data_IF_039294790003
#
_entry.id   IF_039294790003
#
_cell.length_a   1.000
_cell.length_b   1.000
_cell.length_c   1.000
_cell.angle_alpha   90.00
_cell.angle_beta   90.00
_cell.angle_gamma   90.00
#
_symmetry.space_group_name_H-M   'P 1'
#
loop_
_entity.id
_entity.type
_entity.pdbx_description
1 polymer ?
#
# COMPACT_ATOMS: atom_id res chain seq x y z
N UNK A 1 -3.14 20.91 19.45
CA UNK A 1 -4.41 19.88 18.46
C UNK A 1 -3.47 19.71 17.37
N UNK A 2 -2.71 20.85 16.52
CA UNK A 2 -2.33 20.60 15.24
C UNK A 2 -0.88 20.33 15.90
N UNK A 3 -0.14 20.94 16.64
CA UNK A 3 1.22 19.92 16.73
C UNK A 3 1.33 18.37 17.44
N UNK A 4 0.33 17.97 17.94
CA UNK A 4 0.16 16.56 17.98
C UNK A 4 0.06 15.91 16.93
N UNK A 5 -1.28 16.33 15.79
CA UNK A 5 -1.49 15.65 14.11
C UNK A 5 -0.51 16.02 13.60
N UNK A 6 0.76 16.99 13.41
CA UNK A 6 1.56 16.74 13.03
C UNK A 6 3.22 15.86 13.44
N UNK A 7 3.12 15.77 14.33
CA UNK A 7 3.93 14.81 15.40
C UNK A 7 3.62 13.50 15.12
N UNK A 8 1.85 13.08 15.03
CA UNK A 8 1.10 11.76 14.59
C UNK A 8 1.66 11.70 13.41
N UNK A 9 1.61 12.69 12.12
CA UNK A 9 1.88 12.41 11.02
C UNK A 9 3.29 11.95 10.78
N UNK A 10 4.18 12.84 11.32
CA UNK A 10 5.71 12.36 10.90
C UNK A 10 6.06 10.83 11.51
N UNK A 11 5.52 10.53 13.20
CA UNK A 11 5.69 9.23 13.87
C UNK A 11 5.14 8.49 12.34
N UNK A 12 4.06 8.36 11.91
CA UNK A 12 3.31 7.50 10.84
C UNK A 12 4.43 7.26 9.51
N UNK A 13 5.24 8.08 9.42
CA UNK A 13 6.12 8.85 7.97
C UNK A 13 7.35 7.72 8.59
N UNK A 14 7.52 7.73 9.74
CA UNK A 14 8.66 6.87 10.24
C UNK A 14 8.74 5.35 9.93
N UNK A 15 7.47 5.24 10.68
CA UNK A 15 6.96 3.51 11.03
C UNK A 15 6.96 2.90 9.45
N UNK A 16 5.93 3.78 8.66
CA UNK A 16 5.52 3.32 7.48
C UNK A 16 6.43 3.07 6.35
N UNK A 17 7.59 4.11 6.38
CA UNK A 17 8.42 4.05 5.24
C UNK A 17 9.49 2.80 5.70
N UNK A 18 9.83 2.76 7.17
CA UNK A 18 10.88 1.66 7.36
C UNK A 18 9.91 0.19 6.81
N UNK A 19 8.72 -0.09 7.26
CA UNK A 19 7.54 -0.72 6.28
C UNK A 19 8.12 -1.33 5.36
N UNK A 20 7.06 -0.23 4.52
CA UNK A 20 7.28 -0.06 3.36
C UNK A 20 9.15 -0.45 2.17
N UNK A 21 10.23 -0.34 2.92
CA UNK A 21 11.10 -0.58 2.38
C UNK A 21 11.71 -1.74 2.83
N UNK A 22 11.11 -2.54 3.94
CA UNK A 22 11.59 -3.61 4.22
C UNK A 22 10.90 -5.02 3.15
N UNK A 23 9.65 -4.58 3.26
CA UNK A 23 8.39 -5.73 2.80
C UNK A 23 8.17 -5.39 1.28
N UNK A 24 8.51 -4.09 0.43
CA UNK A 24 8.00 -3.45 -0.74
C UNK A 24 6.44 -3.26 -0.75
N UNK A 25 5.82 -3.03 0.26
CA UNK A 25 4.68 -2.85 0.17
C UNK A 25 3.76 -1.60 0.47
N UNK A 26 4.53 -0.57 0.17
CA UNK A 26 4.40 1.05 0.32
C UNK A 26 4.09 1.39 1.22
N UNK A 27 3.77 0.70 2.63
CA UNK A 27 3.59 1.42 3.94
C UNK A 27 2.04 1.81 4.47
N UNK A 28 1.31 1.35 3.20
CA UNK A 28 0.11 1.79 3.30
C UNK A 28 -0.91 0.73 4.23
N UNK A 29 -0.45 -0.41 4.62
CA UNK A 29 -1.30 -1.46 5.47
C UNK A 29 -1.37 -0.88 6.98
N UNK A 30 -0.26 0.08 6.46
CA UNK A 30 -0.02 0.75 8.36
C UNK A 30 -0.62 2.22 8.25
N UNK A 31 -0.66 3.11 7.19
CA UNK A 31 -1.03 3.85 6.95
C UNK A 31 -2.37 4.07 7.05
N UNK A 32 -3.44 3.68 6.26
CA UNK A 32 -4.88 3.32 6.28
C UNK A 32 -5.75 3.52 7.80
N UNK A 33 -5.00 2.49 8.49
CA UNK A 33 -5.99 2.28 9.72
C UNK A 33 -5.51 3.24 10.75
N UNK A 34 -4.36 3.82 10.72
CA UNK A 34 -3.61 5.14 11.67
C UNK A 34 -4.52 6.29 11.06
N UNK A 35 -4.63 6.85 9.75
CA UNK A 35 -5.11 7.85 9.66
C UNK A 35 -6.74 7.58 9.60
N UNK A 36 -7.23 6.31 9.69
CA UNK A 36 -8.54 6.31 10.25
C UNK A 36 -8.96 7.10 11.42
N UNK A 37 -7.81 6.36 12.43
CA UNK A 37 -8.22 6.71 14.09
C UNK A 37 -7.94 8.44 14.00
N UNK A 38 -7.04 8.89 13.45
CA UNK A 38 -7.03 10.40 13.47
C UNK A 38 -7.96 11.33 12.72
N UNK A 39 -8.85 10.65 11.79
CA UNK A 39 -9.64 11.30 11.24
C UNK A 39 -10.89 11.70 11.89
N UNK A 40 -11.46 10.25 12.25
CA UNK A 40 -12.06 10.13 13.94
C UNK A 40 -12.16 11.57 15.24
N UNK A 41 -10.75 11.22 15.24
CA UNK A 41 -9.91 12.12 16.53
C UNK A 41 -9.73 13.70 15.82
N UNK A 42 -10.37 13.77 14.73
CA UNK A 42 -10.40 15.51 13.78
C UNK A 42 -11.59 16.07 14.03
N UNK A 43 -12.49 14.79 14.19
CA UNK A 43 -14.12 14.80 13.96
C UNK A 43 -14.47 15.61 12.38
N UNK A 44 -13.80 14.61 11.56
CA UNK A 44 -14.50 14.31 10.08
C UNK A 44 -16.01 13.12 9.92
N UNK A 45 -16.06 13.96 8.89
CA UNK A 45 -17.73 13.15 9.01
C UNK A 45 -17.36 11.75 9.02
N UNK A 46 -17.87 10.75 9.36
CA UNK A 46 -17.69 8.62 9.27
C UNK A 46 -17.86 8.30 7.32
N UNK A 47 -18.58 9.32 6.52
CA UNK A 47 -19.31 8.92 5.59
C UNK A 47 -17.94 8.78 4.50
N UNK A 48 -16.68 10.23 5.21
CA UNK A 48 -15.23 10.07 4.01
C UNK A 48 -14.42 9.57 4.65
N UNK A 49 -14.15 9.63 6.11
CA UNK A 49 -13.06 9.03 6.76
C UNK A 49 -12.01 7.87 6.14
N UNK A 50 -13.08 6.90 5.59
CA UNK A 50 -12.31 5.63 5.47
C UNK A 50 -11.65 5.95 3.86
N UNK A 51 -12.51 6.88 3.23
CA UNK A 51 -12.03 6.92 1.87
C UNK A 51 -11.02 7.92 1.72
N UNK A 52 -11.08 8.83 2.27
CA UNK A 52 -9.54 9.70 2.81
C UNK A 52 -8.82 8.84 3.46
N UNK A 53 -9.03 8.51 4.02
CA UNK A 53 -7.07 7.55 4.75
C UNK A 53 -6.74 6.62 3.46
N UNK A 54 -7.58 6.18 2.45
CA UNK A 54 -7.07 5.15 1.87
C UNK A 54 -6.67 6.08 0.93
N UNK A 55 -7.06 7.28 -0.04
CA UNK A 55 -6.76 8.37 -0.58
C UNK A 55 -5.33 8.98 -0.37
N UNK A 56 -5.41 9.61 0.84
CA UNK A 56 -4.16 9.62 1.85
C UNK A 56 -3.27 9.22 1.77
N UNK A 57 -3.37 7.51 1.99
CA UNK A 57 -2.74 6.66 2.37
C UNK A 57 -1.91 6.52 0.67
N UNK A 58 -3.24 6.36 -0.63
CA UNK A 58 -1.72 6.01 -1.81
C UNK A 58 -1.13 7.12 -2.42
N UNK A 59 -1.80 8.81 -1.97
CA UNK A 59 -0.99 9.75 -2.16
C UNK A 59 0.74 9.68 -1.91
N UNK A 60 0.67 9.31 -0.22
CA UNK A 60 1.60 8.98 0.43
C UNK A 60 2.65 7.74 0.20
N UNK A 61 1.78 6.72 -0.41
CA UNK A 61 2.48 5.55 -0.51
C UNK A 61 3.20 5.71 -2.48
N UNK A 62 3.06 7.17 -2.69
CA UNK A 62 4.00 7.28 -4.23
C UNK A 62 5.36 8.15 -3.36
N UNK A 63 5.78 8.60 -2.71
CA UNK A 63 6.62 9.34 -1.90
C UNK A 63 8.09 8.14 -1.43
N UNK A 64 7.09 7.35 -0.83
CA UNK A 64 8.01 6.34 -0.34
C UNK A 64 8.14 4.98 -1.26
N UNK A 65 7.25 4.59 -1.83
CA UNK A 65 7.53 3.61 -2.85
C UNK A 65 8.44 4.62 -3.98
N UNK A 66 8.87 5.73 -4.29
CA UNK A 66 10.16 5.95 -4.92
C UNK A 66 11.22 5.98 -4.12
N UNK A 67 11.16 6.02 -3.24
CA UNK A 67 12.22 5.95 -2.69
C UNK A 67 12.91 4.61 -2.05
N UNK A 68 12.04 4.37 -1.79
CA UNK A 68 11.76 1.64 -1.67
C UNK A 68 12.82 1.63 -3.21
N UNK A 69 11.43 1.84 -4.13
CA UNK A 69 12.09 1.63 -5.34
C UNK A 69 14.19 1.94 -5.65
N UNK A 70 14.05 3.44 -5.58
CA UNK A 70 15.41 3.87 -5.80
C UNK A 70 16.31 3.03 -4.32
N UNK A 71 15.88 2.53 -3.45
CA UNK A 71 17.16 1.81 -2.94
C UNK A 71 17.45 0.47 -3.30
N UNK A 72 16.11 0.08 -3.89
CA UNK A 72 15.99 -1.24 -4.15
C UNK A 72 16.82 -1.73 -5.52
N UNK A 73 16.62 -0.07 -6.86
CA UNK A 73 17.50 -0.13 -7.74
C UNK A 73 19.07 -0.42 -8.02
N UNK A 74 19.39 0.80 -6.86
CA UNK A 74 20.93 0.66 -6.73
C UNK A 74 21.71 -0.70 -6.14
N UNK A 75 20.47 -1.42 -5.84
CA UNK A 75 21.46 -2.89 -5.56
C UNK A 75 20.95 -4.20 -6.77
N UNK A 76 20.73 -3.76 -8.09
CA UNK A 76 19.99 -3.88 -9.26
C UNK A 76 18.76 -5.50 -8.72
N UNK A 77 17.87 -4.79 -7.53
CA UNK A 77 17.06 -5.72 -7.25
C UNK A 77 16.08 -5.81 -7.93
N UNK A 78 15.87 -4.52 -9.18
CA UNK A 78 14.50 -4.52 -10.29
C UNK A 78 14.28 -5.51 -11.34
N UNK A 79 13.75 -6.41 -11.39
CA UNK A 79 13.39 -6.89 -12.88
C UNK A 79 12.52 -6.08 -13.88
N UNK A 80 12.97 -5.50 -14.44
CA UNK A 80 12.28 -4.43 -15.35
C UNK A 80 11.37 -5.17 -16.61
N UNK A 81 12.14 -6.68 -16.63
CA UNK A 81 11.47 -7.39 -18.02
C UNK A 81 9.72 -8.03 -17.56
N UNK A 82 10.03 -8.34 -16.45
CA UNK A 82 8.92 -8.96 -15.75
C UNK A 82 7.81 -8.04 -15.31
N UNK A 83 8.04 -6.52 -14.52
CA UNK A 83 7.50 -5.81 -14.15
C UNK A 83 6.60 -4.88 -15.41
N UNK A 84 7.03 -4.55 -16.33
CA UNK A 84 6.48 -4.07 -17.43
C UNK A 84 5.30 -4.36 -17.97
N UNK A 85 4.89 -5.54 -18.34
CA UNK A 85 3.76 -6.23 -18.38
C UNK A 85 2.42 -5.98 -17.14
N UNK A 86 2.74 -6.60 -16.17
CA UNK A 86 2.33 -6.16 -14.83
C UNK A 86 1.74 -4.96 -14.80
N UNK A 87 3.07 -3.52 -14.52
CA UNK A 87 2.64 -2.38 -14.73
C UNK A 87 1.32 -1.70 -15.86
N UNK A 88 1.32 -2.51 -16.76
CA UNK A 88 0.19 -1.99 -17.88
C UNK A 88 -1.01 -2.28 -17.16
N UNK A 89 -1.11 -3.41 -16.40
CA UNK A 89 -2.80 -3.70 -15.92
C UNK A 89 -2.87 -2.59 -14.37
N UNK A 90 -1.87 -2.78 -14.24
CA UNK A 90 -2.04 -1.71 -12.83
C UNK A 90 -2.01 -0.80 -12.83
N UNK A 91 -1.63 0.19 -14.04
CA UNK A 91 -2.94 1.34 -14.40
C UNK A 91 -4.13 1.30 -14.22
N UNK A 92 -4.63 0.24 -15.51
CA UNK A 92 -5.79 0.25 -15.14
C UNK A 92 -6.62 0.36 -14.07
N UNK A 93 -6.25 -0.96 -13.63
CA UNK A 93 -6.63 -1.73 -12.57
C UNK A 93 -6.58 -0.54 -11.51
N UNK A 94 -5.60 -0.30 -11.22
CA UNK A 94 -5.64 0.82 -9.89
C UNK A 94 -6.63 2.28 -10.29
N UNK A 95 -6.97 2.74 -11.03
CA UNK A 95 -7.64 3.56 -11.45
C UNK A 95 -8.96 3.31 -11.10
N UNK A 96 -9.28 1.91 -11.28
CA UNK A 96 -10.68 1.22 -11.72
C UNK A 96 -11.22 1.24 -10.25
N UNK A 97 -10.03 0.41 -9.35
CA UNK A 97 -9.81 -0.10 -7.85
C UNK A 97 -10.64 1.44 -6.92
N UNK A 98 -10.01 2.73 -7.49
CA UNK A 98 -10.16 3.47 -6.72
C UNK A 98 -11.85 4.26 -7.06
N UNK A 99 -12.08 4.15 -8.25
CA UNK A 99 -13.39 4.68 -8.70
C UNK A 99 -14.49 3.96 -7.77
N UNK A 100 -14.33 2.31 -7.85
CA UNK A 100 -14.82 1.04 -7.26
C UNK A 100 -15.31 1.64 -5.84
N UNK A 101 -14.10 1.85 -5.25
CA UNK A 101 -13.93 1.83 -3.60
C UNK A 101 -14.61 3.04 -3.01
N UNK A 102 -14.62 4.33 -3.80
CA UNK A 102 -16.11 4.98 -3.30
C UNK A 102 -17.78 4.83 -3.27
N UNK A 103 -17.30 3.78 -4.44
CA UNK A 103 -18.89 3.13 -4.06
C UNK A 103 -19.54 2.54 -2.68
N UNK A 104 -18.53 2.12 -2.25
CA UNK A 104 -18.84 1.17 -1.30
C UNK A 104 -18.70 1.75 -0.15
N UNK A 105 -19.64 1.98 0.69
CA UNK A 105 -19.56 2.38 2.33
C UNK A 105 -18.72 2.12 2.77
N UNK A 106 -18.06 3.39 3.78
CA UNK A 106 -16.87 3.24 4.24
C UNK A 106 -16.57 2.36 5.57
N UNK A 107 -18.07 1.99 5.99
CA UNK A 107 -18.29 0.79 7.24
C UNK A 107 -17.70 -0.38 6.44
N UNK A 108 -18.31 -0.50 5.39
CA UNK A 108 -18.29 -2.13 4.49
C UNK A 108 -16.37 -2.17 4.17
N UNK A 109 -15.63 -0.95 3.88
CA UNK A 109 -14.52 -0.95 3.18
C UNK A 109 -13.52 -1.04 4.54
N UNK A 110 -13.92 -0.74 6.04
CA UNK A 110 -13.54 -0.81 7.01
C UNK A 110 -13.60 -2.66 7.14
N UNK A 111 -14.15 -3.05 7.15
CA UNK A 111 -14.44 -4.65 7.38
C UNK A 111 -13.59 -5.07 6.47
N UNK A 112 -13.82 -4.94 5.21
CA UNK A 112 -12.93 -5.76 4.11
C UNK A 112 -11.79 -5.68 4.29
N UNK A 113 -10.72 -4.28 4.53
CA UNK A 113 -9.20 -4.24 4.95
C UNK A 113 -9.24 -5.10 6.02
N UNK A 114 -10.03 -5.40 7.27
CA UNK A 114 -10.13 -5.72 8.45
C UNK A 114 -9.58 -7.13 7.76
N UNK A 115 -10.51 -8.07 7.28
CA UNK A 115 -10.85 -9.38 6.49
C UNK A 115 -9.28 -9.90 6.07
N UNK A 116 -9.63 -8.76 4.66
CA UNK A 116 -8.08 -8.77 3.81
C UNK A 116 -6.76 -9.01 5.09
N UNK A 117 -6.66 -8.46 5.96
CA UNK A 117 -5.31 -8.71 6.60
C UNK A 117 -5.27 -10.13 7.51
N UNK A 118 -6.55 -9.97 8.14
CA UNK A 118 -6.51 -11.67 8.63
C UNK A 118 -6.60 -12.87 7.55
N UNK A 119 -7.14 -12.45 6.77
CA UNK A 119 -6.51 -13.60 5.71
C UNK A 119 -5.05 -13.18 5.24
N UNK A 120 -4.25 -12.69 4.78
CA UNK A 120 -3.27 -12.66 4.86
C UNK A 120 -1.93 -13.00 6.06
N UNK A 121 -2.33 -12.89 7.40
CA UNK A 121 -2.04 -13.17 8.14
C UNK A 121 -2.14 -14.91 8.39
N UNK A 122 -3.36 -15.25 8.12
CA UNK A 122 -3.50 -17.09 8.15
C UNK A 122 -2.86 -17.35 6.79
N UNK A 123 -2.64 -17.04 5.85
CA UNK A 123 -2.24 -17.57 4.52
C UNK A 123 -0.74 -17.59 4.78
N UNK A 124 0.24 -16.87 5.68
CA UNK A 124 1.65 -16.42 6.11
C UNK A 124 1.54 -17.69 6.94
N UNK A 125 0.96 -17.39 7.79
CA UNK A 125 1.18 -18.71 9.09
C UNK A 125 1.18 -19.93 8.48
N UNK A 126 0.24 -20.66 7.74
CA UNK A 126 -0.19 -21.99 7.20
C UNK A 126 0.86 -22.20 6.16
N UNK A 127 2.02 -20.83 5.59
CA UNK A 127 2.83 -21.22 4.75
C UNK A 127 1.84 -21.82 3.21
N UNK A 128 0.66 -21.23 3.04
CA UNK A 128 0.10 -21.46 1.99
C UNK A 128 0.32 -20.67 0.80
N UNK A 129 1.47 -21.81 -0.22
CA UNK A 129 2.43 -20.89 -1.24
C UNK A 129 1.34 -21.20 -2.03
N UNK A 130 1.19 -19.89 -3.04
CA UNK A 130 0.55 -20.54 -4.26
C UNK A 130 1.94 -20.90 -5.48
N UNK A 131 0.92 -22.04 -5.83
CA UNK A 131 1.71 -22.96 -6.73
C UNK A 131 2.69 -22.23 -7.65
N UNK A 132 3.58 -22.66 -7.48
CA UNK A 132 5.06 -22.34 -8.48
C UNK A 132 4.62 -22.40 -10.05
N UNK A 133 3.76 -21.39 -10.87
CA UNK A 133 3.81 -21.66 -11.85
C UNK A 133 4.54 -21.07 -13.16
N UNK A 134 5.44 -22.03 -13.61
CA UNK A 134 6.47 -21.62 -14.31
C UNK A 134 6.23 -20.96 -15.83
N UNK A 135 5.08 -20.36 -16.20
CA UNK A 135 4.37 -20.21 -17.75
C UNK A 135 3.90 -18.80 -17.39
N UNK A 136 4.88 -17.92 -16.47
CA UNK A 136 4.89 -16.69 -16.81
C UNK A 136 5.15 -15.89 -18.00
N UNK A 137 5.52 -16.14 -19.00
CA UNK A 137 5.86 -15.84 -20.26
C UNK A 137 4.73 -15.33 -21.20
N UNK A 138 3.55 -15.81 -20.40
CA UNK A 138 2.10 -15.25 -21.26
C UNK A 138 2.00 -13.94 -20.75
N UNK A 139 2.04 -13.01 -21.90
CA UNK A 139 1.96 -11.32 -21.51
C UNK A 139 0.20 -10.73 -21.28
N UNK A 140 -0.40 -11.55 -21.92
CA UNK A 140 -1.41 -11.49 -21.57
C UNK A 140 -2.52 -11.46 -19.74
N UNK A 141 -1.70 -12.95 -19.28
CA UNK A 141 -1.43 -13.74 -18.05
C UNK A 141 -1.49 -12.04 -17.15
N UNK A 142 0.02 -11.37 -17.10
CA UNK A 142 0.83 -10.41 -16.66
C UNK A 142 -0.26 -9.41 -16.47
N UNK A 143 -0.84 -9.23 -17.49
CA UNK A 143 -1.62 -7.84 -17.62
C UNK A 143 -2.75 -7.81 -16.80
N UNK A 144 -3.40 -9.05 -17.03
CA UNK A 144 -4.84 -9.58 -15.98
C UNK A 144 -4.68 -9.28 -14.34
N UNK A 145 -2.83 -10.21 -14.13
CA UNK A 145 -2.45 -10.03 -12.88
C UNK A 145 -2.21 -8.83 -12.19
N UNK A 146 -1.57 -7.86 -13.32
CA UNK A 146 -1.46 -6.46 -12.82
C UNK A 146 -2.73 -5.75 -12.67
N UNK A 147 -3.91 -5.87 -13.26
CA UNK A 147 -5.06 -5.41 -13.14
C UNK A 147 -5.88 -5.25 -12.01
N UNK A 148 -5.47 -6.53 -11.41
CA UNK A 148 -6.11 -6.94 -10.25
C UNK A 148 -5.59 -6.83 -9.11
N UNK A 149 -4.22 -7.20 -9.14
CA UNK A 149 -3.22 -6.14 -7.86
C UNK A 149 -3.22 -4.72 -7.63
N UNK A 150 -3.35 -3.90 -8.84
CA UNK A 150 -3.94 -2.76 -9.13
C UNK A 150 -5.06 -2.19 -8.32
N UNK A 151 -6.04 -2.94 -8.89
CA UNK A 151 -7.65 -2.86 -8.68
C UNK A 151 -7.80 -2.98 -6.48
N UNK A 152 -7.18 -4.32 -6.26
CA UNK A 152 -7.21 -4.42 -4.62
C UNK A 152 -6.67 -3.39 -4.28
N UNK A 153 -5.31 -3.29 -4.42
CA UNK A 153 -4.15 -2.15 -3.86
C UNK A 153 -4.82 -1.21 -3.89
N UNK A 154 -5.99 -0.67 -4.46
CA UNK A 154 -6.51 0.68 -4.23
C UNK A 154 -7.67 0.88 -3.43
N UNK A 155 -8.32 -0.37 -3.59
CA UNK A 155 -9.32 -0.41 -2.40
C UNK A 155 -8.84 -0.84 -1.46
N UNK A 156 -8.49 -1.56 -1.09
CA UNK A 156 -7.08 -1.49 0.47
C UNK A 156 -6.55 -0.45 0.71
N UNK A 157 -6.10 0.39 -0.39
CA UNK A 157 -5.28 1.44 0.45
C UNK A 157 -3.33 1.19 0.85
N UNK A 158 -3.48 0.16 -0.21
CA UNK A 158 -1.99 -0.23 0.25
C UNK A 158 -1.25 -0.51 -1.45
N UNK A 159 0.21 -0.56 -1.22
CA UNK A 159 1.17 -0.18 -2.36
C UNK A 159 1.41 -1.46 -3.27
N UNK A 160 0.37 -2.39 -3.42
CA UNK A 160 0.52 -3.40 -3.62
C UNK A 160 1.28 -4.98 -3.56
N UNK A 161 1.92 -4.62 -2.99
CA UNK A 161 3.67 -5.22 -2.25
C UNK A 161 2.63 -6.81 -1.61
N UNK A 162 1.73 -7.11 -0.94
CA UNK A 162 1.45 -8.19 -0.43
C UNK A 162 0.79 -9.41 -1.80
N UNK A 163 0.25 -8.48 -2.95
CA UNK A 163 -0.17 -9.52 -4.02
C UNK A 163 1.26 -9.73 -4.89
N UNK A 164 2.16 -8.46 -5.08
CA UNK A 164 2.52 -8.56 -6.50
C UNK A 164 3.82 -9.38 -5.77
N UNK A 165 4.75 -9.44 -4.44
CA UNK A 165 5.87 -9.94 -4.22
C UNK A 165 5.62 -11.63 -4.40
N UNK A 166 4.24 -11.97 -3.32
CA UNK A 166 4.03 -13.42 -4.20
C UNK A 166 3.79 -14.23 -5.59
N UNK A 167 3.54 -12.91 -6.27
CA UNK A 167 3.13 -13.14 -7.85
C UNK A 167 5.11 -13.57 -8.35
N UNK A 168 5.64 -12.52 -8.22
CA UNK A 168 7.28 -12.25 -8.57
C UNK A 168 7.98 -13.54 -8.15
N UNK A 169 7.65 -13.95 -6.37
CA UNK A 169 8.29 -14.96 -6.18
C UNK A 169 7.91 -16.57 -7.00
N UNK A 170 6.93 -16.45 -7.15
CA UNK A 170 5.96 -17.75 -8.34
C UNK A 170 6.50 -18.08 -9.26
N UNK A 171 6.86 -16.69 -9.82
CA UNK A 171 8.04 -16.50 -11.47
C UNK A 171 8.68 -16.69 -11.42
N UNK A 172 9.33 -17.19 -10.09
CA UNK A 172 10.56 -17.85 -9.57
C UNK A 172 11.69 -16.42 -9.38
N UNK A 173 11.16 -15.72 -9.50
CA UNK A 173 12.37 -13.93 -8.75
C UNK A 173 12.83 -15.14 -6.87
N UNK A 174 14.14 -14.29 -6.75
CA UNK A 174 14.43 -14.30 -5.88
C UNK A 174 13.66 -13.55 -4.65
N UNK A 175 13.58 -13.57 -3.77
CA UNK A 175 12.58 -12.55 -2.01
C UNK A 175 13.07 -11.40 -2.68
N UNK A 176 14.49 -10.63 -2.42
CA UNK A 176 14.36 -9.52 -2.69
C UNK A 176 14.67 -9.01 -3.87
N UNK A 177 14.60 -9.66 -4.92
CA UNK A 177 13.95 -8.68 -6.74
C UNK A 177 12.29 -8.97 -6.46
N UNK A 178 11.68 -9.90 -6.00
CA UNK A 178 10.30 -9.65 -5.85
C UNK A 178 10.48 -8.44 -5.06
N UNK A 179 10.66 -8.19 -3.93
CA UNK A 179 10.54 -6.98 -2.94
C UNK A 179 10.83 -6.17 -3.49
N UNK A 180 11.96 -5.75 -4.63
CA UNK A 180 12.37 -4.63 -5.36
C UNK A 180 11.83 -4.23 -6.17
N UNK A 181 11.13 -5.02 -7.35
CA UNK A 181 10.24 -5.04 -8.66
C UNK A 181 8.53 -5.07 -7.95
N UNK A 182 8.12 -5.20 -6.83
CA UNK A 182 7.15 -4.93 -5.88
C UNK A 182 7.07 -3.42 -5.56
N UNK A 183 8.13 -2.87 -4.97
CA UNK A 183 8.19 -1.41 -4.38
C UNK A 183 8.13 -0.43 -5.98
N UNK A 184 8.60 -0.65 -7.02
CA UNK A 184 8.50 -0.45 -8.49
C UNK A 184 6.85 -0.21 -8.85
N UNK A 185 6.60 -1.32 -8.83
CA UNK A 185 5.08 -1.56 -9.13
C UNK A 185 4.24 -0.60 -8.11
N UNK A 186 4.31 -0.59 -7.30
CA UNK A 186 4.56 0.38 -6.23
C UNK A 186 3.40 2.10 -6.41
N UNK A 187 4.30 2.52 -7.54
CA UNK A 187 4.51 3.90 -7.97
C UNK A 187 2.99 3.49 -9.06
N UNK A 188 3.01 3.49 -9.75
CA UNK A 188 1.93 3.30 -10.63
C UNK A 188 0.82 3.18 -10.11
N UNK A 189 0.71 2.10 -8.95
CA UNK A 189 -0.57 1.91 -8.37
C UNK A 189 -0.62 3.30 -7.47
N UNK A 190 0.17 3.86 -6.83
CA UNK A 190 -0.15 5.56 -5.90
C UNK A 190 -0.48 6.50 -6.61
N UNK A 191 -0.23 6.32 -8.23
CA UNK A 191 -0.36 7.54 -9.02
C UNK A 191 -1.62 7.70 -9.26
N UNK A 192 -2.01 6.19 -10.20
CA UNK A 192 -3.81 6.03 -10.44
C UNK A 192 -4.85 6.28 -9.72
N UNK A 193 -3.99 5.43 -8.46
CA UNK A 193 -5.20 4.97 -7.27
C UNK A 193 -5.18 6.37 -6.75
N UNK A 194 -4.44 7.42 -6.62
CA UNK A 194 -4.59 9.21 -5.88
C UNK A 194 -5.28 9.53 -7.14
N UNK A 195 -5.02 9.41 -8.35
CA UNK A 195 -5.70 10.37 -9.39
C UNK A 195 -7.69 10.28 -9.17
N UNK A 196 -7.73 8.73 -9.30
CA UNK A 196 -9.35 8.06 -9.13
C UNK A 196 -9.61 8.95 -7.91
N UNK A 197 -9.17 8.88 -7.10
CA UNK A 197 -9.57 9.21 -5.20
C UNK A 197 -9.87 11.15 -5.77
N UNK A 198 -8.72 11.44 -6.28
CA UNK A 198 -9.06 13.05 -6.45
C UNK A 198 -10.26 13.40 -7.02
N UNK A 199 -10.22 12.67 -8.53
CA UNK A 199 -11.46 12.92 -8.83
C UNK A 199 -12.50 12.72 -8.53
N UNK A 200 -12.78 11.66 -8.04
CA UNK A 200 -13.96 11.71 -7.30
C UNK A 200 -14.34 11.98 -6.22
N UNK A 201 -13.64 12.70 -5.31
CA UNK A 201 -13.89 13.80 -4.16
C UNK A 201 -14.06 15.25 -4.43
N UNK A 202 -13.93 16.02 -6.04
CA UNK A 202 -13.86 17.20 -6.34
C UNK A 202 -14.86 17.85 -6.38
N UNK A 203 -15.56 17.05 -6.03
CA UNK A 203 -17.81 18.10 -5.76
C UNK A 203 -17.80 18.03 -4.49
N UNK A 204 -17.34 17.25 -3.26
CA UNK A 204 -17.79 16.49 -2.46
C UNK A 204 -17.81 17.61 -1.04
N UNK A 205 -18.63 18.33 -0.38
CA UNK A 205 -18.57 19.27 0.32
C UNK A 205 -18.47 18.77 1.54
N UNK A 206 -18.58 17.53 1.94
CA UNK A 206 -18.37 16.79 3.14
C UNK A 206 -16.70 16.63 3.53
N UNK A 207 -15.88 17.06 2.16
CA UNK A 207 -14.44 16.77 2.65
C UNK A 207 -13.96 18.45 3.66
N UNK A 208 -12.61 18.10 4.62
CA UNK A 208 -12.39 19.30 5.60
C UNK A 208 -10.86 20.18 4.13
N UNK A 209 -11.02 21.16 4.98
CA UNK A 209 -10.12 22.56 4.24
C UNK A 209 -8.74 21.82 4.19
N UNK A 210 -7.99 22.29 2.82
CA UNK A 210 -6.45 21.73 3.02
C UNK A 210 -6.83 20.12 2.35
N UNK A 211 -7.91 19.64 1.62
CA UNK A 211 -8.45 18.22 0.99
C UNK A 211 -8.03 18.26 -0.70
N UNK A 212 -7.36 17.20 -1.42
CA UNK A 212 -7.83 17.45 -2.61
C UNK A 212 -8.58 15.89 -3.01
N UNK A 213 -9.66 16.50 -3.20
CA UNK A 213 -10.59 15.37 -3.21
C UNK A 213 -10.20 14.43 -1.65
N UNK A 214 -10.57 13.18 -2.19
CA UNK A 214 -10.24 12.04 -0.70
C UNK A 214 -8.84 12.52 -0.05
N UNK A 215 -7.94 13.62 -1.07
CA UNK A 215 -6.55 13.43 0.35
C UNK A 215 -6.48 14.04 1.10
N UNK A 216 -6.06 14.50 1.70
CA UNK A 216 -5.79 15.03 2.99
C UNK A 216 -4.20 15.29 3.04
N UNK A 217 -4.20 16.78 2.94
CA UNK A 217 -2.47 17.19 2.18
C UNK A 217 -1.48 17.16 3.09
N UNK A 218 -1.80 17.89 4.54
CA UNK A 218 -1.21 17.98 5.61
C UNK A 218 -0.88 16.65 6.57
N UNK A 219 -1.71 15.50 6.47
CA UNK A 219 -1.57 13.97 6.49
C UNK A 219 -0.34 13.57 5.35
N UNK A 220 -0.47 13.90 4.19
CA UNK A 220 0.47 13.48 2.51
C UNK A 220 1.93 14.03 3.25
N UNK A 221 1.91 15.17 3.49
CA UNK A 221 2.98 16.02 3.46
C UNK A 221 3.76 15.75 4.73
N UNK A 222 3.56 15.35 5.95
CA UNK A 222 4.30 15.15 7.41
C UNK A 222 4.48 13.09 7.23
N UNK A 223 3.56 12.43 6.48
CA UNK A 223 4.01 10.92 6.36
C UNK A 223 4.70 11.03 5.37
N UNK A 224 4.98 11.51 4.14
CA UNK A 224 6.10 11.71 2.98
C UNK A 224 7.40 12.20 3.54
N UNK A 225 7.53 13.44 4.08
CA UNK A 225 8.74 13.92 4.58
C UNK A 225 9.44 13.02 5.45
N UNK A 226 9.21 12.32 6.13
CA UNK A 226 10.02 11.43 7.23
C UNK A 226 9.70 10.43 6.26
N UNK A 227 8.90 9.63 5.62
CA UNK A 227 8.94 8.28 4.95
C UNK A 227 10.07 7.61 3.68
N UNK A 228 10.35 9.10 2.78
CA UNK A 228 11.35 9.20 2.01
C UNK A 228 12.61 8.86 2.64
N UNK A 229 12.72 8.62 3.79
CA UNK A 229 14.55 8.73 4.69
C UNK A 229 14.26 7.22 5.32
N UNK A 230 13.22 7.28 5.96
CA UNK A 230 13.14 5.42 6.52
C UNK A 230 12.64 4.40 5.48
N UNK A 231 12.20 4.75 4.59
CA UNK A 231 12.13 3.57 3.45
C UNK A 231 13.33 3.27 2.69
N UNK A 232 13.99 3.81 2.73
CA UNK A 232 16.23 3.64 2.15
C UNK A 232 16.33 2.73 3.05
N UNK A 233 16.23 3.34 4.41
CA UNK A 233 16.68 1.92 5.89
C UNK A 233 16.10 0.95 5.67
N UNK A 234 14.40 0.96 6.06
CA UNK A 234 14.02 -0.27 5.90
C UNK A 234 14.31 -1.09 4.59
N UNK A 235 14.85 -0.61 3.46
CA UNK A 235 15.08 -1.16 2.18
C UNK A 235 16.26 -2.49 2.46
N UNK A 236 17.16 -1.16 3.22
CA UNK A 236 18.58 -1.83 3.64
C UNK A 236 18.68 -3.01 4.83
N UNK A 237 17.92 -2.89 5.65
CA UNK A 237 17.01 -3.58 6.79
C UNK A 237 16.64 -5.32 5.81
N UNK A 238 15.88 -5.12 5.10
CA UNK A 238 15.58 -6.33 4.09
C UNK A 238 16.26 -7.47 3.72
N UNK A 239 17.97 -6.68 3.76
CA UNK A 239 18.58 -7.19 2.59
C UNK A 239 20.00 -7.72 3.90
N UNK A 240 19.93 -7.59 5.17
CA UNK A 240 20.64 -8.27 6.17
C UNK A 240 19.33 -9.06 7.14
N UNK A 241 18.59 -8.62 7.09
CA UNK A 241 17.41 -9.78 8.67
C UNK A 241 16.94 -11.12 7.46
N UNK A 242 16.73 -12.41 8.21
CA UNK A 242 16.45 -13.14 7.68
C UNK A 242 15.14 -13.18 7.16
N UNK A 243 14.36 -14.56 6.31
CA UNK A 243 13.43 -14.06 5.84
C UNK A 243 11.97 -14.54 6.59
N UNK A 244 12.73 -15.34 8.20
CA UNK A 244 11.54 -15.78 8.71
C UNK A 244 11.44 -14.71 9.73
N UNK A 245 12.01 -13.98 10.07
CA UNK A 245 12.03 -12.48 10.77
C UNK A 245 11.24 -11.54 10.37
N UNK A 246 11.22 -11.39 9.13
CA UNK A 246 10.64 -10.41 8.14
C UNK A 246 9.12 -11.04 8.07
N UNK A 247 9.13 -12.62 7.79
CA UNK A 247 7.51 -12.97 8.09
C UNK A 247 6.86 -12.47 9.28
N UNK A 248 7.71 -13.25 10.08
CA UNK A 248 6.82 -12.99 11.35
C UNK A 248 6.31 -11.45 12.13
N UNK A 249 7.30 -10.81 11.52
CA UNK A 249 6.95 -9.32 11.79
C UNK A 249 5.89 -8.69 10.94
N UNK A 250 5.65 -9.08 9.84
CA UNK A 250 4.56 -8.97 8.51
C UNK A 250 3.11 -9.85 9.49
N UNK A 251 3.29 -11.00 10.22
CA UNK A 251 2.08 -11.69 10.55
C UNK A 251 1.86 -10.89 11.60
N UNK A 252 2.06 -10.55 12.34
CA UNK A 252 2.27 -10.05 13.67
C UNK A 252 1.77 -8.54 13.09
N UNK A 253 2.26 -7.62 12.34
CA UNK A 253 1.47 -6.75 11.93
C UNK A 253 -0.03 -6.72 11.21
N UNK A 254 -0.20 -7.92 10.28
CA UNK A 254 -1.25 -8.15 9.77
C UNK A 254 -2.40 -8.53 10.50
N UNK A 255 -2.14 -9.56 11.57
CA UNK A 255 -3.05 -9.80 12.79
C UNK A 255 -3.37 -8.41 13.75
N UNK A 256 -2.57 -7.72 13.50
CA UNK A 256 -2.72 -5.97 14.81
C UNK A 256 -3.80 -5.28 14.13
N UNK A 257 -3.55 -5.43 12.69
CA UNK A 257 -4.20 -4.46 11.30
C UNK A 257 -5.84 -5.08 11.58
N UNK A 258 -5.92 -6.43 11.49
CA UNK A 258 -7.11 -7.25 11.56
C UNK A 258 -8.26 -6.90 12.45
N UNK A 259 -7.71 -7.09 13.84
CA UNK A 259 -7.85 -7.02 15.23
C UNK A 259 -8.53 -5.48 15.05
N UNK A 260 -7.41 -4.61 14.61
CA UNK A 260 -8.49 -3.13 14.82
C UNK A 260 -9.25 -2.63 14.26
N UNK A 261 -9.16 -2.73 12.85
CA UNK A 261 -10.31 -2.48 11.79
C UNK A 261 -11.50 -3.41 11.77
N UNK A 262 -11.24 -4.59 12.72
CA UNK A 262 -12.73 -5.10 12.67
C UNK A 262 -13.44 -4.45 13.84
N UNK A 263 -12.51 -4.32 15.04
CA UNK A 263 -13.26 -3.56 16.40
C UNK A 263 -13.73 -2.64 16.59
N UNK A 264 -13.36 -1.29 15.31
CA UNK A 264 -13.04 0.07 15.31
C UNK A 264 -14.76 0.23 14.37
#
# INVERSE_FOLDING_TARGET
KMIEEVLIFISLGIFSGLIAGMFGIGGGTLIVPVLVTCFISLGFEDAIIVHMAIGTSMASIFFTGVASANAHMKKNAIDFQVMRPVVIGIIFGSFLGAVFAIQIAGSLLKIIIGLFALFVAIQMIFNIELSRNKNTNNGNKSYAVGSFIGFLSSVLGIGGGIFSVPYFKSSGMSLTSSIGTSAACGIPIAIFASFGYVLMGLNNSLLPNMSLGYIYLPAVIGISFTSIFTASYGAKIAHFVSENILKKLLISLMLLIAIYMIVL
#
